data_IF_133871339831
#
_entry.id   IF_133871339831
#
_cell.length_a   1.000
_cell.length_b   1.000
_cell.length_c   1.000
_cell.angle_alpha   90.00
_cell.angle_beta   90.00
_cell.angle_gamma   90.00
#
_symmetry.space_group_name_H-M   'P 1'
#
loop_
_entity.id
_entity.type
_entity.pdbx_description
1 polymer ?
#
# COMPACT_ATOMS: atom_id res chain seq x y z
N UNK A 1 -32.44 -7.02 25.97
CA UNK A 1 -32.66 -7.78 25.65
C UNK A 1 -34.45 -7.58 25.71
N UNK A 2 -34.90 -6.73 25.20
CA UNK A 2 -36.34 -5.74 24.79
C UNK A 2 -36.70 -6.16 23.40
N UNK A 3 -35.39 -6.59 22.53
CA UNK A 3 -35.14 -6.36 21.52
C UNK A 3 -35.17 -7.50 20.95
N UNK A 4 -34.90 -8.51 21.10
CA UNK A 4 -34.15 -10.00 20.81
C UNK A 4 -34.86 -10.56 19.62
N UNK A 5 -36.91 -10.79 19.86
CA UNK A 5 -37.20 -11.22 18.93
C UNK A 5 -37.11 -10.66 17.34
N UNK A 6 -36.00 -8.86 16.69
CA UNK A 6 -35.70 -8.36 15.95
C UNK A 6 -34.20 -8.31 15.49
N UNK A 7 -33.35 -9.14 16.20
CA UNK A 7 -32.47 -10.07 15.87
C UNK A 7 -32.47 -10.09 14.22
N UNK A 8 -31.51 -10.02 13.30
CA UNK A 8 -31.70 -10.52 12.18
C UNK A 8 -30.64 -11.54 12.23
N UNK A 9 -31.26 -12.59 11.17
CA UNK A 9 -30.62 -13.94 11.22
C UNK A 9 -29.28 -14.26 10.56
N UNK A 10 -28.43 -13.50 10.47
CA UNK A 10 -27.01 -12.94 10.22
C UNK A 10 -26.02 -12.47 11.07
N UNK A 11 -26.83 -12.08 12.33
CA UNK A 11 -26.65 -11.71 13.84
C UNK A 11 -26.53 -12.83 14.53
N UNK A 12 -25.31 -13.11 15.86
CA UNK A 12 -25.79 -13.57 17.18
C UNK A 12 -26.56 -12.25 17.63
N UNK A 13 -27.65 -12.97 18.83
CA UNK A 13 -28.10 -12.55 20.06
C UNK A 13 -27.19 -11.71 20.81
N UNK A 14 -25.87 -12.02 20.86
CA UNK A 14 -24.77 -11.43 21.49
C UNK A 14 -24.40 -10.35 20.80
N UNK A 15 -24.00 -10.31 19.65
CA UNK A 15 -23.35 -8.97 19.02
C UNK A 15 -24.47 -8.33 18.44
N UNK A 16 -26.25 -8.30 18.09
CA UNK A 16 -26.84 -7.71 18.10
C UNK A 16 -27.05 -6.91 19.46
N UNK A 17 -26.87 -7.57 20.29
CA UNK A 17 -27.30 -6.86 22.02
C UNK A 17 -26.52 -5.97 22.16
N UNK A 18 -24.91 -6.33 21.87
CA UNK A 18 -23.46 -5.74 21.58
C UNK A 18 -24.04 -4.46 21.02
N UNK A 19 -24.36 -4.46 20.05
CA UNK A 19 -24.80 -3.01 18.91
C UNK A 19 -25.90 -2.31 19.93
N UNK A 20 -26.57 -2.50 20.03
CA UNK A 20 -27.82 -1.79 20.88
C UNK A 20 -27.25 -1.24 21.73
N UNK A 21 -26.38 -2.02 23.23
CA UNK A 21 -25.60 -1.16 23.88
C UNK A 21 -24.72 0.00 23.62
N UNK A 22 -23.87 -0.35 22.28
CA UNK A 22 -23.10 0.90 21.69
C UNK A 22 -23.64 2.30 21.12
N UNK A 23 -25.00 1.69 20.81
CA UNK A 23 -25.67 2.95 20.04
C UNK A 23 -26.27 3.40 21.06
N UNK A 24 -26.91 3.13 22.16
CA UNK A 24 -27.90 3.43 23.06
C UNK A 24 -27.78 4.00 24.11
N UNK A 25 -26.37 4.05 24.51
CA UNK A 25 -26.33 5.38 25.74
C UNK A 25 -25.02 5.86 24.98
N UNK A 26 -24.60 7.64 24.75
CA UNK A 26 -23.51 8.38 24.57
C UNK A 26 -22.44 8.16 25.76
N UNK A 27 -22.71 8.70 26.85
CA UNK A 27 -22.19 9.00 27.96
C UNK A 27 -21.24 7.20 28.31
N UNK A 28 -22.15 6.18 28.20
CA UNK A 28 -21.33 4.93 28.32
C UNK A 28 -21.02 4.17 27.35
N UNK A 29 -20.96 4.88 26.14
CA UNK A 29 -20.56 4.27 25.02
C UNK A 29 -19.49 3.34 24.75
N UNK A 30 -18.12 4.44 25.35
CA UNK A 30 -16.83 4.15 25.37
C UNK A 30 -16.63 2.85 26.45
N UNK A 31 -17.64 2.67 27.48
CA UNK A 31 -17.24 1.52 28.31
C UNK A 31 -17.97 0.39 28.03
N UNK A 32 -18.83 0.25 26.66
CA UNK A 32 -19.53 -0.80 26.41
C UNK A 32 -17.75 -0.97 25.11
N UNK A 33 -17.54 -0.22 24.53
CA UNK A 33 -16.45 -0.49 23.36
C UNK A 33 -15.62 -0.73 24.29
N UNK A 34 -15.04 -0.85 25.12
CA UNK A 34 -14.07 -1.03 26.10
C UNK A 34 -14.12 -2.57 26.56
N UNK A 35 -15.49 -2.75 27.05
CA UNK A 35 -16.02 -4.04 27.38
C UNK A 35 -15.43 -5.09 26.02
N UNK A 36 -16.54 -5.00 24.82
CA UNK A 36 -16.91 -5.60 23.92
C UNK A 36 -15.28 -5.98 23.20
N UNK A 37 -14.39 -4.44 23.56
CA UNK A 37 -12.91 -5.03 23.40
C UNK A 37 -12.30 -6.45 23.71
N UNK A 38 -12.36 -6.24 25.30
CA UNK A 38 -12.35 -7.72 25.94
C UNK A 38 -13.43 -8.60 26.21
N UNK A 39 -14.10 -9.03 25.58
CA UNK A 39 -15.23 -9.93 25.02
C UNK A 39 -14.97 -10.60 23.43
N UNK A 40 -15.52 -11.57 22.93
CA UNK A 40 -15.48 -12.05 22.07
C UNK A 40 -16.99 -12.23 21.27
N UNK A 41 -18.26 -11.71 21.72
CA UNK A 41 -19.21 -11.27 21.80
C UNK A 41 -19.59 -10.61 20.54
N UNK A 42 -18.28 -9.78 19.42
CA UNK A 42 -18.79 -8.58 18.41
C UNK A 42 -17.55 -9.31 17.55
N UNK A 43 -18.05 -9.67 16.37
CA UNK A 43 -17.07 -10.07 15.26
C UNK A 43 -16.51 -8.56 14.56
N UNK A 44 -15.94 -8.25 14.89
CA UNK A 44 -14.71 -6.90 15.09
C UNK A 44 -13.67 -7.25 13.25
N UNK A 45 -14.17 -8.45 12.93
CA UNK A 45 -13.41 -8.40 11.36
C UNK A 45 -14.68 -8.07 10.19
N UNK A 46 -16.15 -7.97 10.45
CA UNK A 46 -16.75 -7.36 9.54
C UNK A 46 -16.56 -6.11 9.61
N UNK A 47 -17.02 -5.96 8.07
CA UNK A 47 -17.19 -4.31 7.45
C UNK A 47 -18.32 -3.35 8.43
N UNK A 48 -19.35 -4.70 8.82
CA UNK A 48 -20.53 -3.84 8.78
C UNK A 48 -20.23 -3.44 10.70
N UNK A 49 -19.91 -4.16 11.31
CA UNK A 49 -19.06 -3.99 12.92
C UNK A 49 -18.00 -2.62 12.85
N UNK A 50 -17.53 -2.80 11.90
CA UNK A 50 -16.37 -1.35 11.37
C UNK A 50 -16.81 -0.45 11.60
N UNK A 51 -17.71 -0.17 10.56
CA UNK A 51 -18.34 1.19 10.16
C UNK A 51 -19.29 1.63 11.43
N UNK A 52 -19.86 0.76 11.69
CA UNK A 52 -20.92 1.25 13.37
C UNK A 52 -19.19 2.11 14.18
N UNK A 53 -18.67 0.87 14.55
CA UNK A 53 -17.77 1.60 15.44
C UNK A 53 -16.94 2.56 15.41
N UNK A 54 -16.55 2.59 14.21
CA UNK A 54 -15.95 3.67 13.49
C UNK A 54 -16.73 5.04 13.79
N UNK A 55 -17.77 5.26 13.45
CA UNK A 55 -18.80 6.08 13.27
C UNK A 55 -19.34 6.49 14.69
N UNK A 56 -19.49 5.30 15.67
CA UNK A 56 -19.66 5.81 17.21
C UNK A 56 -18.30 6.44 17.73
N UNK A 57 -17.17 6.08 17.59
CA UNK A 57 -16.08 6.53 18.05
C UNK A 57 -16.00 7.81 17.45
N UNK A 58 -16.46 8.60 16.23
CA UNK A 58 -16.33 9.89 15.67
C UNK A 58 -17.34 10.49 16.33
N UNK A 59 -18.64 9.75 16.68
CA UNK A 59 -19.63 10.97 16.81
C UNK A 59 -19.79 11.80 18.63
N UNK A 60 -19.68 12.88 18.52
CA UNK A 60 -19.26 13.49 20.11
C UNK A 60 -20.30 14.08 20.55
N UNK A 61 -21.91 13.97 20.20
CA UNK A 61 -23.21 14.69 20.33
C UNK A 61 -23.59 15.69 19.99
N UNK A 62 -24.50 16.00 20.16
CA UNK A 62 -25.22 17.88 20.26
C UNK A 62 -24.40 18.66 20.70
N UNK A 63 -23.75 19.90 20.32
CA UNK A 63 -22.84 21.08 20.45
C UNK A 63 -23.96 21.71 21.71
N UNK A 64 -25.15 21.82 21.38
CA UNK A 64 -26.33 22.72 21.72
C UNK A 64 -26.23 22.93 23.45
N UNK A 65 -26.20 21.58 23.86
CA UNK A 65 -26.33 21.17 25.18
C UNK A 65 -25.07 21.19 26.18
N UNK A 66 -23.79 21.04 25.26
CA UNK A 66 -22.51 20.75 26.72
C UNK A 66 -21.31 21.33 25.84
N UNK A 67 -20.31 22.02 27.01
CA UNK A 67 -19.07 22.52 26.63
C UNK A 67 -18.34 21.50 26.69
N UNK A 68 -17.50 22.10 25.63
CA UNK A 68 -15.97 21.63 26.19
C UNK A 68 -15.67 20.56 24.38
N UNK A 69 -14.45 19.62 24.25
CA UNK A 69 -14.22 19.09 22.71
C UNK A 69 -14.26 17.77 23.45
N UNK A 70 -14.66 17.50 24.73
CA UNK A 70 -15.24 15.89 24.85
C UNK A 70 -16.65 15.58 24.60
N UNK A 71 -17.30 16.88 25.30
CA UNK A 71 -18.82 16.50 25.04
C UNK A 71 -19.19 15.51 26.27
N UNK A 72 -20.84 15.05 26.07
CA UNK A 72 -21.17 13.67 27.09
C UNK A 72 -20.55 12.36 26.41
N UNK A 73 -20.38 12.34 24.96
CA UNK A 73 -19.89 11.38 24.45
C UNK A 73 -18.13 10.64 24.57
N UNK A 74 -17.59 11.51 25.08
CA UNK A 74 -16.37 11.29 25.09
C UNK A 74 -15.28 11.80 26.84
N UNK A 75 -17.02 12.22 27.72
CA UNK A 75 -16.08 12.51 28.60
C UNK A 75 -14.82 11.66 29.81
N UNK A 76 -15.25 9.90 29.16
CA UNK A 76 -14.29 9.29 30.13
C UNK A 76 -12.72 9.41 29.41
N UNK A 77 -12.48 10.55 28.84
CA UNK A 77 -11.21 10.27 28.49
C UNK A 77 -10.37 11.08 29.00
N UNK A 78 -11.11 11.65 30.16
CA UNK A 78 -10.37 12.59 31.41
C UNK A 78 -10.30 11.83 32.25
N UNK A 79 -10.55 10.71 32.15
CA UNK A 79 -10.16 9.76 33.36
C UNK A 79 -9.03 8.87 32.69
N UNK A 80 -8.07 8.85 33.82
CA UNK A 80 -6.37 8.10 33.57
C UNK A 80 -6.69 6.65 33.73
N UNK A 81 -7.53 6.26 34.14
CA UNK A 81 -8.12 4.96 34.53
C UNK A 81 -8.26 4.50 33.51
N UNK A 82 -9.17 4.73 32.88
CA UNK A 82 -10.18 4.62 31.51
C UNK A 82 -9.20 4.63 30.21
N UNK A 83 -8.17 6.01 30.30
CA UNK A 83 -7.23 5.25 29.27
C UNK A 83 -6.32 4.70 29.19
N UNK A 84 -6.01 4.87 30.62
CA UNK A 84 -4.47 3.49 30.60
C UNK A 84 -5.37 2.28 30.41
N UNK A 85 -6.31 1.12 31.08
CA UNK A 85 -7.35 0.40 30.31
C UNK A 85 -7.46 0.30 28.97
N UNK A 86 -7.77 1.45 28.25
CA UNK A 86 -8.18 1.06 27.00
C UNK A 86 -6.70 0.97 25.76
N UNK A 87 -5.71 1.82 26.58
CA UNK A 87 -4.80 1.88 26.24
C UNK A 87 -3.93 0.10 26.05
N UNK A 88 -4.17 0.12 27.36
CA UNK A 88 -3.58 -1.40 27.32
C UNK A 88 -4.66 -2.60 26.64
N UNK A 89 -5.58 -2.60 26.14
CA UNK A 89 -6.35 -3.45 25.48
C UNK A 89 -6.59 -3.02 24.01
N UNK A 90 -6.15 -1.92 23.71
CA UNK A 90 -5.57 -1.77 22.34
C UNK A 90 -4.52 -2.39 21.94
N UNK A 91 -3.24 -2.31 22.76
CA UNK A 91 -2.00 -2.72 22.56
C UNK A 91 -1.85 -4.26 22.90
N UNK A 92 -2.94 -4.93 23.47
CA UNK A 92 -3.02 -6.64 23.51
C UNK A 92 -3.75 -7.09 21.89
N UNK A 93 -4.97 -6.62 21.68
CA UNK A 93 -5.32 -6.51 20.74
C UNK A 93 -4.39 -6.00 18.95
N UNK A 94 -3.59 -5.26 19.43
CA UNK A 94 -2.51 -5.18 18.16
C UNK A 94 -1.31 -6.21 17.81
N UNK A 95 -0.96 -6.64 19.04
CA UNK A 95 -0.02 -7.91 18.80
C UNK A 95 -0.61 -9.03 18.36
N UNK A 96 -2.00 -9.25 18.42
CA UNK A 96 -2.65 -10.74 17.74
C UNK A 96 -2.65 -10.27 16.28
N UNK A 97 -3.09 -8.98 15.83
CA UNK A 97 -2.87 -8.99 14.54
C UNK A 97 -1.79 -8.58 13.70
N UNK A 98 -0.70 -8.73 13.80
CA UNK A 98 0.73 -8.37 13.39
C UNK A 98 1.06 -9.50 12.34
N UNK A 99 0.37 -10.47 12.36
CA UNK A 99 0.65 -11.71 10.74
C UNK A 99 -1.33 -11.57 10.62
N UNK A 100 -2.00 -11.37 10.93
CA UNK A 100 -3.11 -11.02 10.47
C UNK A 100 -3.49 -10.07 9.49
N UNK A 101 -3.01 -10.09 8.59
CA UNK A 101 -3.12 -8.72 7.24
C UNK A 101 -4.77 -8.67 6.83
N UNK A 102 -5.73 -10.05 6.78
CA UNK A 102 -6.73 -9.91 6.55
C UNK A 102 -7.88 -9.61 6.71
N UNK A 103 -7.60 -8.97 8.62
CA UNK A 103 -8.14 -8.18 9.79
C UNK A 103 -8.06 -6.88 9.46
N UNK A 104 -8.19 -6.36 8.00
CA UNK A 104 -7.94 -4.95 7.75
C UNK A 104 -9.13 -4.15 8.30
N UNK A 105 -10.37 -4.50 8.69
CA UNK A 105 -11.58 -3.55 9.08
C UNK A 105 -11.50 -3.84 10.77
N UNK A 106 -10.57 -5.00 11.47
CA UNK A 106 -10.42 -4.89 12.70
C UNK A 106 -9.22 -3.61 13.23
N UNK A 107 -8.13 -3.61 12.39
CA UNK A 107 -7.30 -3.05 12.29
C UNK A 107 -8.02 -1.45 12.12
N UNK A 108 -8.83 -1.27 11.10
CA UNK A 108 -9.72 -0.12 10.89
C UNK A 108 -9.73 0.87 12.66
N UNK A 109 -10.77 0.01 12.89
CA UNK A 109 -11.35 0.03 14.52
C UNK A 109 -10.60 0.54 15.92
N UNK A 110 -9.04 -0.21 15.25
CA UNK A 110 -8.42 -0.06 16.37
C UNK A 110 -7.40 1.50 15.98
N UNK A 111 -7.31 1.75 14.61
CA UNK A 111 -6.44 3.07 14.49
C UNK A 111 -7.70 4.15 14.85
N UNK A 112 -8.75 4.17 14.39
CA UNK A 112 -9.66 5.06 14.67
C UNK A 112 -10.04 5.02 15.98
N UNK A 113 -9.72 4.15 16.94
CA UNK A 113 -9.79 4.22 18.54
C UNK A 113 -8.29 4.93 18.96
N UNK A 114 -7.43 4.08 18.56
CA UNK A 114 -6.01 4.76 18.96
C UNK A 114 -5.89 6.88 18.91
N UNK A 115 -6.34 6.93 17.23
CA UNK A 115 -6.19 8.14 17.16
C UNK A 115 -7.60 9.10 17.81
N UNK A 116 -8.26 8.81 18.48
CA UNK A 116 -9.04 9.29 19.53
C UNK A 116 -8.80 9.26 21.04
N UNK A 117 -7.82 8.05 21.39
CA UNK A 117 -7.07 8.47 22.35
C UNK A 117 -6.06 9.33 22.46
N UNK A 118 -5.68 9.65 20.96
CA UNK A 118 -4.43 10.58 21.07
C UNK A 118 -4.34 11.78 21.31
N UNK A 119 -5.84 12.17 20.68
CA UNK A 119 -7.25 13.50 20.51
C UNK A 119 -7.65 13.92 21.67
N UNK A 120 -8.15 13.00 22.47
CA UNK A 120 -8.70 13.53 23.58
C UNK A 120 -8.24 13.02 25.01
N UNK A 121 -7.50 12.34 25.02
CA UNK A 121 -6.61 12.23 26.21
C UNK A 121 -6.00 13.21 26.89
N UNK A 122 -5.67 13.55 28.22
CA UNK A 122 -4.83 14.30 28.70
C UNK A 122 -3.38 14.41 28.22
N UNK A 123 -2.68 15.54 28.12
CA UNK A 123 -1.33 15.46 27.58
C UNK A 123 -0.68 15.09 27.73
N UNK A 124 -0.19 14.74 29.53
CA UNK A 124 0.61 13.76 29.85
C UNK A 124 0.46 12.57 29.50
N UNK A 125 -0.40 12.29 28.94
CA UNK A 125 -0.86 10.91 28.66
C UNK A 125 -0.66 10.79 26.53
N UNK A 126 -0.33 11.34 26.21
CA UNK A 126 -0.51 11.61 24.53
C UNK A 126 0.40 10.54 24.20
N UNK A 127 1.62 10.67 24.88
CA UNK A 127 3.00 9.58 24.66
C UNK A 127 2.75 8.63 24.65
N UNK A 128 1.80 8.01 25.83
CA UNK A 128 1.50 6.22 25.10
C UNK A 128 0.38 6.44 24.78
N UNK A 129 -0.17 7.33 23.54
CA UNK A 129 -1.28 6.91 23.11
C UNK A 129 -0.55 7.16 21.58
N UNK A 130 0.39 7.50 21.44
CA UNK A 130 1.21 7.91 20.02
C UNK A 130 2.05 6.54 19.87
N UNK A 131 2.45 5.81 21.01
CA UNK A 131 3.09 4.65 20.78
C UNK A 131 2.26 3.38 20.16
N UNK A 132 0.44 3.43 20.15
CA UNK A 132 0.02 2.37 19.62
C UNK A 132 -0.47 2.63 18.31
N UNK A 133 0.05 4.36 18.00
CA UNK A 133 -0.17 4.55 16.52
C UNK A 133 1.33 4.19 15.75
N UNK A 134 2.07 4.54 16.66
CA UNK A 134 3.73 3.72 16.30
C UNK A 134 3.76 2.42 16.20
N UNK A 135 2.99 1.65 17.40
CA UNK A 135 2.77 0.34 16.39
C UNK A 135 1.61 -0.39 15.38
N UNK A 136 1.13 0.96 15.36
CA UNK A 136 0.26 0.44 13.70
C UNK A 136 0.74 0.55 13.12
N UNK A 137 1.23 2.00 12.88
CA UNK A 137 2.48 1.96 12.08
C UNK A 137 3.61 0.44 11.05
N UNK A 138 3.98 0.50 12.16
CA UNK A 138 4.97 -0.83 12.19
C UNK A 138 4.32 -2.20 11.33
N UNK A 139 2.93 -2.21 12.50
CA UNK A 139 2.26 -3.49 12.21
C UNK A 139 1.71 -3.33 10.89
N UNK A 140 1.52 -2.23 9.68
CA UNK A 140 0.30 -1.76 8.53
C UNK A 140 1.83 -1.83 7.30
N UNK A 141 2.95 -1.04 7.62
CA UNK A 141 4.32 -0.99 6.95
C UNK A 141 4.45 -2.74 6.68
N UNK A 142 4.29 -3.77 7.60
CA UNK A 142 4.66 -5.15 7.24
C UNK A 142 3.92 -5.24 6.51
N UNK A 143 2.69 -5.50 6.86
CA UNK A 143 1.77 -6.06 5.85
C UNK A 143 2.16 -5.78 4.27
N UNK A 144 2.21 -4.30 4.32
CA UNK A 144 2.91 -3.55 2.96
C UNK A 144 3.85 -4.46 2.01
N UNK A 145 4.70 -4.79 2.85
CA UNK A 145 6.04 -5.82 2.31
C UNK A 145 5.67 -7.28 1.96
N UNK A 146 5.05 -7.55 2.57
CA UNK A 146 4.39 -9.05 2.93
C UNK A 146 3.50 -9.31 1.32
N UNK A 147 2.40 -8.20 1.83
CA UNK A 147 1.67 -8.58 0.65
C UNK A 147 2.58 -7.84 -0.90
N UNK A 148 2.85 -7.32 -0.91
CA UNK A 148 4.30 -6.65 -2.06
C UNK A 148 4.66 -8.21 -2.55
N UNK A 149 4.95 -8.65 -1.97
CA UNK A 149 6.18 -9.82 -2.17
C UNK A 149 4.98 -11.21 -2.58
N UNK A 150 4.14 -11.18 -2.08
CA UNK A 150 3.14 -12.47 -2.28
C UNK A 150 2.27 -11.76 -4.01
N UNK A 151 2.23 -10.75 -3.84
CA UNK A 151 1.73 -9.85 -5.81
C UNK A 151 2.67 -10.13 -6.09
N UNK A 152 3.92 -10.20 -6.09
CA UNK A 152 5.23 -10.57 -6.88
C UNK A 152 5.47 -11.98 -7.54
N UNK A 153 5.62 -12.80 -6.45
CA UNK A 153 5.39 -14.57 -6.55
C UNK A 153 4.03 -15.26 -7.16
N UNK A 154 3.18 -14.63 -6.93
CA UNK A 154 1.58 -15.42 -7.03
C UNK A 154 1.61 -15.22 -9.36
N UNK A 155 1.39 -16.03 -9.37
CA UNK A 155 0.73 -16.56 -10.94
C UNK A 155 -0.45 -16.59 -11.16
N UNK A 156 -1.38 -16.56 -9.66
CA UNK A 156 -2.63 -16.38 -9.68
C UNK A 156 -3.44 -14.93 -9.44
N UNK A 157 -3.93 -14.18 -11.01
CA UNK A 157 -4.60 -13.08 -11.35
C UNK A 157 -5.42 -12.72 -10.17
N UNK A 158 -6.31 -13.52 -10.08
CA UNK A 158 -7.24 -13.67 -8.72
C UNK A 158 -7.22 -13.56 -7.38
N UNK A 159 -5.57 -13.81 -7.03
CA UNK A 159 -5.24 -14.15 -5.96
C UNK A 159 -4.24 -12.77 -5.60
N UNK A 160 -4.25 -12.61 -6.81
CA UNK A 160 -3.32 -10.88 -6.97
C UNK A 160 -3.74 -9.84 -6.81
N UNK A 161 -5.33 -10.02 -7.08
CA UNK A 161 -6.44 -8.79 -7.13
C UNK A 161 -6.32 -8.97 -5.61
N UNK A 162 -7.09 -10.02 -5.30
CA UNK A 162 -7.37 -9.96 -3.88
C UNK A 162 -5.95 -9.25 -2.83
N UNK A 163 -5.06 -9.70 -2.77
CA UNK A 163 -3.77 -9.25 -2.25
C UNK A 163 -3.33 -7.79 -2.31
N UNK A 164 -3.63 -7.39 -3.66
CA UNK A 164 -3.31 -5.69 -3.72
C UNK A 164 -4.60 -5.02 -3.03
N UNK A 165 -6.24 -5.36 -2.84
CA UNK A 165 -7.24 -5.07 -2.20
C UNK A 165 -6.80 -5.05 -0.47
N UNK A 166 -6.39 -5.88 -0.09
CA UNK A 166 -5.29 -5.73 1.46
C UNK A 166 -4.39 -5.09 1.27
N UNK A 167 -3.35 -4.81 0.44
CA UNK A 167 -2.70 -3.92 0.21
C UNK A 167 -2.51 -2.50 0.32
N UNK A 168 -3.47 -2.29 -0.35
CA UNK A 168 -4.70 -0.94 -0.58
C UNK A 168 -5.05 -0.69 0.86
N UNK A 169 -5.10 -1.36 1.87
CA UNK A 169 -6.07 -1.39 3.10
C UNK A 169 -4.89 -0.76 3.91
N UNK A 170 -3.89 -1.36 4.12
CA UNK A 170 -3.01 -1.51 4.61
C UNK A 170 -2.50 -0.15 4.61
N UNK A 171 -2.08 0.34 2.85
CA UNK A 171 -1.29 1.44 2.82
C UNK A 171 -2.66 2.32 3.64
N UNK A 172 -3.64 2.41 3.13
CA UNK A 172 -4.97 3.73 3.79
C UNK A 172 -5.04 3.65 5.27
N UNK A 173 -4.65 2.37 6.35
CA UNK A 173 -4.66 2.78 7.77
C UNK A 173 -3.44 2.99 7.89
N UNK A 174 -2.11 2.86 7.34
CA UNK A 174 -1.27 3.17 7.79
C UNK A 174 -0.55 4.51 7.74
N UNK A 175 -1.05 5.25 6.37
CA UNK A 175 -1.39 6.60 6.07
C UNK A 175 -2.05 7.55 7.39
N UNK A 176 -3.22 6.91 7.49
CA UNK A 176 -4.34 6.89 8.74
C UNK A 176 -3.79 7.77 9.94
N UNK A 177 -2.83 7.18 10.37
CA UNK A 177 -2.01 6.99 11.88
C UNK A 177 -1.55 8.12 12.21
N UNK A 178 -1.13 9.48 10.40
CA UNK A 178 -0.42 10.34 10.87
C UNK A 178 -1.64 11.78 10.56
N UNK A 179 -3.03 11.17 10.75
CA UNK A 179 -3.71 12.00 11.30
C UNK A 179 -3.66 12.91 12.46
N UNK A 180 -2.77 12.16 13.31
CA UNK A 180 -3.14 12.78 14.52
C UNK A 180 -2.29 14.07 14.71
N UNK A 181 -1.55 14.25 13.52
CA UNK A 181 -0.30 15.84 13.53
C UNK A 181 -1.23 16.81 13.12
N UNK A 182 -2.36 16.32 12.32
CA UNK A 182 -2.93 17.43 11.67
C UNK A 182 -3.35 19.21 12.32
N UNK A 183 -2.89 18.81 13.85
CA UNK A 183 -3.22 20.60 14.08
C UNK A 183 -1.84 20.36 15.76
N UNK A 184 -0.68 20.10 15.25
CA UNK A 184 0.22 19.74 16.46
C UNK A 184 1.77 20.06 15.79
N UNK A 185 2.36 20.48 16.53
CA UNK A 185 3.77 20.85 15.90
C UNK A 185 4.45 19.35 16.08
N UNK A 186 4.84 18.95 15.16
CA UNK A 186 5.47 17.76 15.02
C UNK A 186 6.33 17.29 13.83
N UNK A 187 7.94 16.74 14.29
CA UNK A 187 9.10 16.52 13.79
C UNK A 187 8.97 15.21 13.11
N UNK A 188 8.56 14.61 11.74
CA UNK A 188 8.80 13.40 10.80
C UNK A 188 10.23 12.95 11.25
N UNK A 189 10.49 11.95 12.14
CA UNK A 189 11.29 11.27 11.88
C UNK A 189 11.94 10.33 10.62
N UNK A 190 12.95 9.82 10.22
CA UNK A 190 13.40 9.21 9.20
C UNK A 190 12.52 8.22 9.32
N UNK A 191 12.01 7.18 10.54
CA UNK A 191 11.23 6.14 10.48
C UNK A 191 9.71 6.22 9.80
N UNK A 192 9.31 7.42 10.78
CA UNK A 192 7.92 8.01 10.03
C UNK A 192 7.61 8.40 8.65
N UNK A 193 9.05 9.51 7.79
CA UNK A 193 8.70 9.21 6.63
C UNK A 193 8.87 8.15 5.77
N UNK A 194 10.24 7.28 5.88
CA UNK A 194 9.83 6.12 5.14
C UNK A 194 8.34 5.03 5.49
N UNK A 195 8.04 4.96 6.22
CA UNK A 195 6.74 4.47 6.80
C UNK A 195 5.42 5.35 5.84
N UNK A 196 5.74 6.58 5.81
CA UNK A 196 4.23 7.21 5.06
C UNK A 196 5.06 7.21 3.55
N UNK A 197 6.22 7.91 2.78
CA UNK A 197 6.24 6.97 1.59
C UNK A 197 6.21 5.51 0.85
N UNK A 198 6.53 4.93 1.93
CA UNK A 198 6.04 3.09 1.62
C UNK A 198 4.73 2.99 1.22
N UNK A 199 3.39 3.13 2.08
CA UNK A 199 2.46 3.53 2.58
C UNK A 199 2.06 4.31 0.95
N UNK A 200 2.63 5.33 0.74
CA UNK A 200 1.79 6.35 -0.32
C UNK A 200 2.48 5.72 -1.70
N UNK A 201 3.51 4.66 -1.85
CA UNK A 201 3.70 4.30 -2.87
C UNK A 201 2.87 2.92 -3.05
N UNK A 202 2.78 2.14 -2.37
CA UNK A 202 1.72 1.32 -2.01
C UNK A 202 -0.20 1.47 -2.64
N UNK A 203 -0.27 3.11 -1.87
CA UNK A 203 -1.33 2.87 -1.92
C UNK A 203 -1.40 2.87 -3.98
N UNK A 204 -0.76 4.12 -4.36
CA UNK A 204 -0.65 3.93 -5.88
C UNK A 204 -0.75 2.67 -6.41
N UNK A 205 0.24 2.22 -6.43
CA UNK A 205 0.43 0.22 -6.90
C UNK A 205 -0.94 -0.41 -6.62
N UNK A 206 -1.73 0.06 -5.66
CA UNK A 206 -2.33 -0.91 -5.27
C UNK A 206 -4.05 -0.41 -6.07
N UNK A 207 -4.01 0.99 -6.26
CA UNK A 207 -5.20 1.46 -6.82
C UNK A 207 -5.94 1.07 -8.19
N UNK A 208 -6.72 0.23 -7.70
CA UNK A 208 -7.76 -0.31 -9.21
C UNK A 208 -7.81 0.81 -10.28
N UNK A 209 -7.38 0.49 -11.16
CA UNK A 209 -7.73 0.77 -12.61
C UNK A 209 -8.92 1.59 -12.65
N UNK A 210 -10.13 1.69 -11.98
CA UNK A 210 -11.00 2.51 -12.20
C UNK A 210 -11.84 2.63 -10.30
N UNK A 211 -11.71 4.08 -10.16
CA UNK A 211 -11.85 4.17 -8.88
C UNK A 211 -13.92 4.23 -8.95
N UNK A 212 -14.29 4.00 -10.18
CA UNK A 212 -16.09 3.66 -9.75
C UNK A 212 -16.23 2.52 -9.22
N UNK A 213 -15.60 1.78 -9.52
CA UNK A 213 -15.44 0.24 -9.13
C UNK A 213 -14.61 0.12 -7.92
N UNK A 214 -14.10 1.07 -7.00
CA UNK A 214 -13.65 1.14 -5.58
C UNK A 214 -14.81 0.67 -4.72
N UNK A 215 -14.51 0.05 -3.76
CA UNK A 215 -14.98 0.02 -2.74
C UNK A 215 -16.20 1.42 -2.20
N UNK A 216 -17.46 1.54 -1.74
CA UNK A 216 -17.42 2.97 -0.93
C UNK A 216 -16.88 3.56 0.03
N UNK A 217 -16.48 2.02 0.96
CA UNK A 217 -15.94 2.39 2.21
C UNK A 217 -14.74 2.84 1.76
N UNK A 218 -13.57 2.10 1.25
CA UNK A 218 -12.25 2.28 0.41
C UNK A 218 -12.19 3.55 0.00
N UNK A 219 -13.22 4.28 -1.09
CA UNK A 219 -13.79 5.42 -1.73
C UNK A 219 -13.56 6.67 -0.38
N UNK A 220 -13.79 6.30 0.45
CA UNK A 220 -14.61 7.11 1.69
C UNK A 220 -13.03 7.36 2.24
N UNK A 221 -12.37 6.38 2.95
CA UNK A 221 -11.16 6.22 3.53
C UNK A 221 -9.82 7.39 2.18
N UNK A 222 -9.80 6.90 1.16
CA UNK A 222 -9.14 7.49 0.08
C UNK A 222 -8.91 9.25 0.07
N UNK A 223 -10.49 9.30 0.25
CA UNK A 223 -10.78 10.70 0.19
C UNK A 223 -10.27 11.73 1.49
N UNK A 224 -10.71 11.04 2.79
CA UNK A 224 -10.26 11.35 4.10
C UNK A 224 -8.37 11.27 4.27
N UNK A 225 -8.11 10.11 3.53
CA UNK A 225 -6.73 10.05 3.37
C UNK A 225 -6.11 11.37 2.50
N UNK A 226 -6.36 11.70 1.21
CA UNK A 226 -5.87 12.60 0.71
C UNK A 226 -6.06 14.33 1.13
N UNK A 227 -7.44 14.72 2.25
CA UNK A 227 -7.67 15.63 2.82
C UNK A 227 -6.54 15.77 3.83
N UNK A 228 -6.60 14.91 4.76
CA UNK A 228 -5.43 14.96 5.49
C UNK A 228 -4.19 14.96 5.30
N UNK A 229 -3.96 14.89 4.24
CA UNK A 229 -2.26 15.00 3.54
C UNK A 229 -2.18 16.06 3.12
N UNK A 230 -3.09 16.72 2.38
CA UNK A 230 -2.96 18.10 2.32
C UNK A 230 -2.89 18.85 3.47
N UNK A 231 -3.26 18.48 4.74
CA UNK A 231 -3.19 19.38 6.16
C UNK A 231 -1.73 19.28 6.55
N UNK A 232 -1.22 17.94 6.09
CA UNK A 232 -0.22 17.61 6.87
C UNK A 232 1.06 18.22 5.92
N UNK A 233 1.03 18.47 4.89
CA UNK A 233 1.72 18.77 3.59
C UNK A 233 3.02 19.19 3.75
N UNK A 234 2.71 20.42 4.56
CA UNK A 234 4.02 21.37 5.17
C UNK A 234 5.16 20.48 6.25
N UNK A 235 4.99 19.64 7.27
CA UNK A 235 5.53 18.96 7.89
C UNK A 235 6.31 17.93 6.67
N UNK A 236 5.41 17.12 5.66
CA UNK A 236 6.69 16.25 4.88
C UNK A 236 7.30 17.20 3.75
N UNK A 237 6.48 18.53 3.92
CA UNK A 237 7.57 19.13 2.82
C UNK A 237 9.00 19.60 3.67
N UNK A 238 9.25 20.32 4.89
CA UNK A 238 10.01 20.45 5.72
C UNK A 238 10.94 19.32 6.06
N UNK A 239 10.60 18.07 6.26
CA UNK A 239 11.14 17.05 6.01
C UNK A 239 11.93 16.67 5.07
N UNK A 240 11.45 16.95 3.55
CA UNK A 240 11.91 16.34 2.67
C UNK A 240 13.13 17.36 2.31
N UNK A 241 12.87 18.67 2.39
CA UNK A 241 13.75 19.69 2.39
C UNK A 241 14.79 19.22 3.22
N UNK A 242 15.22 18.52 4.23
CA UNK A 242 16.52 18.21 5.15
C UNK A 242 16.70 17.41 4.93
N UNK A 243 16.22 15.89 4.76
CA UNK A 243 16.50 14.48 4.34
C UNK A 243 15.88 13.97 3.30
N UNK A 244 16.23 13.04 2.85
CA UNK A 244 16.12 13.13 1.72
C UNK A 244 16.35 10.55 1.28
N UNK A 245 17.13 10.15 2.35
CA UNK A 245 17.48 9.31 2.84
C UNK A 245 16.13 8.23 2.73
N UNK A 246 14.98 8.70 3.50
CA UNK A 246 14.19 7.47 3.33
C UNK A 246 12.85 7.61 2.33
N UNK A 247 12.98 8.22 1.49
CA UNK A 247 12.63 8.20 -0.19
C UNK A 247 13.18 7.81 -1.17
N UNK A 248 13.95 7.73 -0.74
CA UNK A 248 15.50 6.57 -2.04
C UNK A 248 15.07 4.96 -1.21
N UNK A 249 14.89 4.86 0.15
CA UNK A 249 14.82 3.75 0.48
C UNK A 249 13.33 2.72 0.45
N UNK A 250 12.61 3.85 0.54
CA UNK A 250 10.61 3.14 0.57
C UNK A 250 10.89 3.10 -1.86
N UNK A 251 11.25 3.94 -2.36
CA UNK A 251 11.77 3.67 -3.33
C UNK A 251 12.30 2.53 -4.13
N UNK A 252 13.18 1.92 -3.95
CA UNK A 252 14.19 0.91 -3.58
C UNK A 252 13.58 0.15 -3.27
N UNK A 253 12.83 -0.25 -2.42
CA UNK A 253 11.68 -1.21 -1.96
C UNK A 253 11.03 -1.66 -2.89
N UNK A 254 10.02 -0.78 -3.19
CA UNK A 254 9.18 -0.70 -4.52
C UNK A 254 9.86 -1.02 -5.60
N UNK A 255 10.60 -0.64 -6.35
CA UNK A 255 11.80 -0.99 -7.43
C UNK A 255 12.50 -1.29 -6.82
N UNK A 256 12.90 -2.72 -6.75
CA UNK A 256 14.00 -3.47 -6.12
C UNK A 256 14.70 -3.80 -7.72
N UNK A 257 16.28 -2.82 -7.18
CA UNK A 257 17.32 -3.36 -8.17
C UNK A 257 17.79 -5.05 -8.13
N UNK A 258 17.24 -6.27 -8.51
CA UNK A 258 17.01 -7.80 -8.17
C UNK A 258 18.29 -7.31 -9.33
N UNK A 259 18.93 -7.17 -9.89
CA UNK A 259 20.26 -7.37 -11.12
C UNK A 259 21.28 -6.58 -11.01
N UNK A 260 22.13 -7.12 -10.00
CA UNK A 260 23.90 -7.15 -10.57
C UNK A 260 24.55 -5.69 -10.81
N UNK A 261 23.63 -4.82 -10.92
CA UNK A 261 24.28 -3.77 -11.34
C UNK A 261 25.01 -2.06 -10.49
N UNK A 262 24.47 -2.87 -9.23
CA UNK A 262 24.92 -1.61 -7.93
C UNK A 262 23.31 -1.40 -7.77
N UNK A 263 23.47 -0.62 -6.33
CA UNK A 263 22.61 0.72 -5.86
C UNK A 263 22.32 1.45 -6.28
N UNK A 264 21.24 1.73 -6.92
CA UNK A 264 21.06 3.31 -7.80
C UNK A 264 21.28 4.04 -7.03
N UNK A 265 22.05 4.95 -7.53
CA UNK A 265 22.90 6.36 -7.54
C UNK A 265 21.21 7.41 -7.84
N UNK A 266 21.39 8.22 -6.38
CA UNK A 266 20.17 9.05 -7.20
C UNK A 266 21.23 10.48 -7.02
N UNK A 267 20.85 11.73 -8.23
CA UNK A 267 21.18 13.00 -8.07
C UNK A 267 20.50 13.50 -7.06
N UNK A 268 20.97 14.69 -6.17
CA UNK A 268 20.53 15.61 -5.11
C UNK A 268 18.47 15.60 -5.99
N UNK A 269 17.83 15.67 -4.65
CA UNK A 269 16.08 15.52 -5.45
C UNK A 269 15.89 16.95 -5.43
N UNK A 270 15.29 17.33 -6.15
CA UNK A 270 14.74 18.64 -6.41
C UNK A 270 13.33 18.77 -6.44
N UNK A 271 12.59 19.99 -6.20
CA UNK A 271 11.38 20.20 -6.00
C UNK A 271 11.28 20.91 -7.51
N UNK A 272 10.22 20.41 -7.95
CA UNK A 272 9.86 21.19 -9.37
C UNK A 272 8.93 22.32 -9.11
N UNK A 273 8.52 23.40 -10.04
CA UNK A 273 8.09 24.75 -9.75
C UNK A 273 6.97 24.76 -10.34
N UNK A 274 6.41 25.66 -9.92
CA UNK A 274 4.68 26.30 -10.59
C UNK A 274 3.68 25.54 -9.95
N UNK A 275 3.08 24.91 -11.21
CA UNK A 275 1.71 23.53 -11.30
C UNK A 275 2.52 22.52 -10.66
N UNK A 276 3.43 21.83 -10.54
CA UNK A 276 4.16 20.83 -10.42
C UNK A 276 4.79 21.12 -8.67
N UNK A 277 4.52 22.11 -7.95
CA UNK A 277 5.26 22.43 -6.80
C UNK A 277 5.43 21.31 -5.95
N UNK A 278 4.96 19.85 -5.91
CA UNK A 278 4.64 19.02 -4.88
C UNK A 278 5.48 17.74 -5.77
N UNK A 279 5.63 17.74 -6.75
CA UNK A 279 6.66 16.59 -7.14
C UNK A 279 8.20 16.59 -7.15
N UNK A 280 8.66 15.89 -6.74
CA UNK A 280 10.25 16.03 -6.66
C UNK A 280 10.86 15.00 -7.63
N UNK A 281 12.10 15.55 -8.22
CA UNK A 281 12.45 14.86 -9.30
C UNK A 281 14.00 14.67 -8.54
N UNK A 282 14.52 13.54 -9.09
CA UNK A 282 15.71 12.93 -9.32
C UNK A 282 16.21 12.46 -10.42
N UNK A 283 17.55 11.70 -10.82
CA UNK A 283 18.34 11.51 -11.97
C UNK A 283 18.91 10.22 -11.72
N UNK A 284 18.45 9.19 -12.31
CA UNK A 284 19.83 8.15 -11.43
C UNK A 284 20.74 7.82 -13.08
N UNK A 285 21.93 7.87 -12.61
CA UNK A 285 23.00 7.68 -13.83
C UNK A 285 22.42 6.19 -14.36
N UNK A 286 23.03 6.35 -15.81
CA UNK A 286 23.07 5.36 -16.67
C UNK A 286 24.49 4.50 -16.27
N UNK A 287 23.97 2.86 -16.80
CA UNK A 287 25.33 2.26 -16.96
C UNK A 287 25.69 1.95 -18.22
N UNK A 288 27.43 1.04 -18.42
CA UNK A 288 27.30 0.86 -19.51
C UNK A 288 26.49 0.09 -20.26
N UNK A 289 25.29 -0.79 -19.46
CA UNK A 289 24.34 -1.23 -20.22
C UNK A 289 22.61 -1.07 -20.01
N UNK A 290 22.91 0.48 -19.29
CA UNK A 290 21.07 1.36 -18.79
C UNK A 290 21.65 2.77 -19.16
N UNK A 291 20.10 3.14 -20.10
CA UNK A 291 20.20 4.60 -20.00
C UNK A 291 20.41 5.27 -18.91
N UNK A 292 20.52 6.05 -18.51
CA UNK A 292 20.14 7.48 -17.17
C UNK A 292 18.72 7.78 -17.54
N UNK A 293 18.36 7.74 -16.46
CA UNK A 293 16.60 7.38 -15.94
C UNK A 293 16.08 8.83 -15.48
N UNK A 294 14.93 9.26 -15.45
CA UNK A 294 14.32 10.38 -14.71
C UNK A 294 13.24 9.91 -13.87
N UNK A 295 13.17 10.10 -12.35
CA UNK A 295 12.21 9.58 -11.72
C UNK A 295 11.74 10.94 -10.95
N UNK A 296 10.73 10.80 -10.96
CA UNK A 296 9.05 11.75 -10.07
C UNK A 296 8.61 11.43 -9.24
N UNK A 297 8.43 11.95 -7.80
CA UNK A 297 7.82 11.70 -6.59
C UNK A 297 6.85 12.47 -6.42
N UNK A 298 5.16 12.11 -6.59
CA UNK A 298 4.62 12.92 -5.71
C UNK A 298 4.55 12.94 -4.55
N UNK A 299 5.06 14.08 -3.56
CA UNK A 299 5.15 14.10 -1.89
C UNK A 299 4.14 13.51 -1.12
N UNK A 300 3.01 13.78 -1.68
CA UNK A 300 1.71 13.78 -1.09
C UNK A 300 0.86 12.98 -1.78
N UNK A 301 0.83 12.66 -2.96
CA UNK A 301 -0.37 11.47 -3.35
C UNK A 301 0.43 10.43 -3.43
N UNK A 302 2.06 10.22 -3.57
CA UNK A 302 2.57 8.43 -3.96
C UNK A 302 3.18 8.16 -5.01
N UNK A 303 2.74 9.12 -6.15
CA UNK A 303 2.72 8.20 -7.56
C UNK A 303 4.35 8.92 -7.98
N UNK A 304 5.08 7.59 -8.30
CA UNK A 304 6.20 7.40 -8.06
C UNK A 304 6.12 7.51 -10.20
N UNK A 305 7.06 7.57 -10.66
CA UNK A 305 7.00 7.85 -11.96
C UNK A 305 8.61 7.71 -12.71
N UNK A 306 8.97 6.69 -13.71
CA UNK A 306 10.01 6.76 -13.98
C UNK A 306 10.20 6.70 -15.87
N UNK A 307 10.77 7.42 -16.23
CA UNK A 307 10.78 8.24 -17.52
C UNK A 307 9.60 8.91 -18.17
N UNK A 308 8.50 9.57 -17.39
CA UNK A 308 6.97 9.77 -17.68
C UNK A 308 6.43 8.79 -17.52
N UNK A 309 6.69 7.68 -17.12
CA UNK A 309 5.46 6.11 -17.20
C UNK A 309 5.34 5.76 -15.63
N UNK A 310 4.23 5.68 -15.16
CA UNK A 310 4.01 4.76 -13.63
C UNK A 310 4.68 3.55 -13.67
N UNK A 311 4.85 3.13 -12.41
CA UNK A 311 4.89 1.50 -12.43
C UNK A 311 3.48 0.98 -12.47
N UNK A 312 3.65 0.15 -13.19
CA UNK A 312 2.74 -0.26 -13.24
C UNK A 312 2.66 -2.14 -14.09
N UNK A 313 1.41 -2.18 -15.13
CA UNK A 313 1.06 -3.08 -15.66
C UNK A 313 1.76 -2.89 -17.47
N UNK A 314 2.36 -4.27 -17.94
CA UNK A 314 2.35 -4.33 -19.08
C UNK A 314 0.97 -4.36 -20.24
N UNK A 315 1.61 -3.30 -21.15
CA UNK A 315 -0.04 -2.75 -21.56
C UNK A 315 -0.51 -4.19 -22.69
N UNK A 316 -1.94 -4.02 -22.56
CA UNK A 316 -2.98 -5.37 -22.98
C UNK A 316 -2.52 -5.66 -24.47
N UNK A 317 -2.01 -4.78 -25.25
CA UNK A 317 -1.16 -5.15 -26.93
C UNK A 317 -0.17 -5.93 -26.68
N UNK A 318 1.11 -5.82 -26.13
CA UNK A 318 1.76 -6.69 -25.10
C UNK A 318 1.57 -8.39 -24.89
N UNK A 319 0.62 -7.87 -23.60
CA UNK A 319 0.02 -9.16 -22.97
C UNK A 319 -0.42 -10.06 -23.89
N UNK A 320 -1.33 -10.03 -24.84
CA UNK A 320 -1.86 -10.48 -25.72
C UNK A 320 -0.72 -11.07 -27.25
N UNK A 321 0.28 -10.71 -27.28
CA UNK A 321 1.54 -11.35 -28.20
C UNK A 321 1.83 -12.33 -27.47
N UNK A 322 2.24 -13.29 -28.72
CA UNK A 322 2.48 -14.66 -28.47
C UNK A 322 3.65 -15.17 -28.38
N UNK A 323 4.74 -14.38 -28.23
CA UNK A 323 5.93 -14.28 -27.51
C UNK A 323 5.84 -14.01 -26.55
N UNK A 324 4.86 -13.19 -25.60
CA UNK A 324 5.07 -13.06 -24.55
C UNK A 324 4.00 -14.45 -23.97
N UNK A 325 3.38 -14.51 -24.23
CA UNK A 325 2.32 -15.98 -24.23
C UNK A 325 3.37 -17.03 -24.21
N UNK A 326 3.96 -17.66 -24.69
CA UNK A 326 4.87 -18.58 -25.18
C UNK A 326 5.91 -18.90 -24.04
N UNK A 327 6.46 -17.30 -23.11
CA UNK A 327 7.18 -17.52 -22.28
C UNK A 327 6.87 -17.18 -20.99
N UNK A 328 5.41 -16.32 -20.64
CA UNK A 328 5.08 -16.23 -19.55
C UNK A 328 3.54 -17.13 -19.40
N UNK A 329 3.13 -17.28 -20.14
CA UNK A 329 1.68 -18.07 -20.29
C UNK A 329 0.71 -16.87 -19.72
N UNK A 330 -0.47 -17.21 -18.62
CA UNK A 330 -1.45 -16.03 -18.56
C UNK A 330 -0.79 -15.48 -17.12
N UNK A 331 0.71 -15.46 -16.94
CA UNK A 331 0.98 -14.95 -15.41
C UNK A 331 0.70 -13.47 -15.49
N UNK A 332 0.24 -12.86 -14.60
CA UNK A 332 0.19 -11.59 -13.98
C UNK A 332 1.74 -11.03 -13.83
N UNK A 333 2.30 -10.48 -14.79
CA UNK A 333 3.10 -9.24 -15.39
C UNK A 333 3.26 -7.88 -14.73
N UNK A 334 3.58 -7.86 -13.49
CA UNK A 334 4.13 -6.52 -12.99
C UNK A 334 5.21 -5.78 -13.77
N UNK A 335 5.31 -4.80 -14.29
CA UNK A 335 6.40 -4.11 -14.93
C UNK A 335 6.68 -2.93 -14.24
N UNK A 336 7.93 -2.36 -14.98
CA UNK A 336 8.50 -0.58 -14.70
C UNK A 336 8.97 -0.47 -15.53
N UNK A 337 9.10 0.81 -15.70
CA UNK A 337 9.63 1.30 -16.96
C UNK A 337 11.38 0.86 -17.27
N UNK A 338 11.57 0.79 -18.19
CA UNK A 338 13.07 -0.07 -18.84
C UNK A 338 14.13 1.14 -19.26
N UNK A 339 15.48 0.75 -18.37
CA UNK A 339 16.21 1.66 -19.05
C UNK A 339 17.13 1.07 -20.20
N UNK A 340 16.72 -0.08 -20.72
CA UNK A 340 17.14 -1.02 -21.92
C UNK A 340 16.30 -0.73 -23.08
N UNK A 341 14.60 -1.30 -22.70
CA UNK A 341 13.68 -0.92 -24.11
C UNK A 341 12.27 -0.39 -23.23
N UNK A 342 11.04 -0.55 -23.41
CA UNK A 342 10.53 0.30 -22.89
C UNK A 342 9.64 -0.22 -21.39
N UNK A 343 9.87 -1.21 -20.95
CA UNK A 343 9.22 -1.85 -19.60
C UNK A 343 10.22 -3.24 -19.22
N UNK A 344 10.36 -3.50 -18.44
CA UNK A 344 11.25 -4.32 -17.29
C UNK A 344 10.20 -5.00 -16.88
N UNK A 345 10.15 -6.25 -16.53
CA UNK A 345 9.55 -7.50 -15.68
C UNK A 345 10.16 -6.84 -13.70
N UNK A 346 8.90 -6.78 -13.10
CA UNK A 346 9.54 -6.21 -11.81
C UNK A 346 10.59 -7.54 -10.78
N UNK A 347 9.85 -8.84 -11.17
CA UNK A 347 10.12 -10.02 -10.77
C UNK A 347 11.12 -10.52 -11.81
N UNK A 348 12.34 -11.17 -11.65
CA UNK A 348 13.29 -11.84 -11.90
C UNK A 348 12.80 -13.67 -12.54
N UNK A 349 13.38 -13.96 -13.37
CA UNK A 349 13.19 -15.19 -14.09
C UNK A 349 13.88 -16.16 -14.27
N UNK A 350 14.22 -16.94 -13.73
CA UNK A 350 15.20 -18.00 -13.34
C UNK A 350 16.89 -16.80 -13.49
N UNK A 351 17.15 -15.90 -12.68
CA UNK A 351 17.67 -14.98 -12.08
C UNK A 351 17.96 -14.14 -13.35
N UNK A 352 16.87 -13.96 -14.88
CA UNK A 352 16.95 -13.14 -15.73
C UNK A 352 16.25 -11.84 -15.43
N UNK A 353 16.78 -10.38 -15.82
CA UNK A 353 16.43 -9.58 -16.08
C UNK A 353 15.24 -9.35 -17.17
N UNK A 354 14.29 -9.47 -17.49
CA UNK A 354 13.16 -9.20 -18.45
C UNK A 354 12.77 -8.01 -18.97
N UNK A 355 12.73 -7.95 -20.05
CA UNK A 355 12.51 -6.27 -20.75
C UNK A 355 11.70 -6.77 -21.83
N UNK A 356 10.68 -5.38 -22.32
CA UNK A 356 9.68 -5.73 -23.47
C UNK A 356 10.01 -4.28 -23.84
N UNK A 357 9.59 -3.93 -25.41
CA UNK A 357 9.58 -3.05 -26.07
C UNK A 357 9.17 -3.64 -27.59
N UNK A 358 8.91 -2.35 -28.07
CA UNK A 358 8.61 -2.36 -29.54
C UNK A 358 10.16 -2.52 -30.53
N UNK A 359 10.25 -3.13 -31.60
CA UNK A 359 10.57 -2.59 -33.16
C UNK A 359 10.12 -2.83 -34.21
N UNK A 360 10.04 -1.98 -35.01
CA UNK A 360 9.11 -1.96 -36.49
C UNK A 360 7.69 -2.80 -35.78
N UNK A 361 7.12 -2.37 -34.96
CA UNK A 361 5.89 -2.62 -34.73
C UNK A 361 5.90 -4.20 -34.20
N UNK A 362 6.74 -5.05 -33.76
CA UNK A 362 6.41 -6.18 -33.14
C UNK A 362 7.33 -5.92 -31.65
N UNK A 363 6.94 -6.82 -31.25
CA UNK A 363 7.24 -7.12 -29.88
C UNK A 363 8.61 -7.57 -29.87
N UNK A 364 9.58 -6.84 -29.38
CA UNK A 364 10.75 -7.51 -28.52
C UNK A 364 11.21 -8.00 -27.28
N UNK A 365 11.49 -8.66 -26.68
CA UNK A 365 11.57 -9.50 -25.54
C UNK A 365 13.18 -9.62 -25.27
N UNK A 366 14.23 -8.86 -24.22
CA UNK A 366 15.42 -8.90 -24.07
C UNK A 366 15.77 -9.60 -22.54
N UNK A 367 16.74 -10.71 -22.53
CA UNK A 367 16.95 -10.65 -21.34
C UNK A 367 18.56 -10.58 -20.39
N UNK A 368 18.45 -9.65 -19.96
CA UNK A 368 19.79 -9.47 -19.18
C UNK A 368 20.10 -10.44 -18.08
N UNK A 369 21.67 -10.96 -18.02
CA UNK A 369 22.09 -12.60 -17.38
C UNK A 369 23.27 -12.61 -17.36
N UNK A 370 24.06 -12.23 -16.34
CA UNK A 370 25.30 -12.60 -15.73
C UNK A 370 26.41 -11.51 -17.10
N UNK A 371 25.87 -10.16 -17.32
CA UNK A 371 26.46 -9.25 -17.93
C UNK A 371 26.36 -9.92 -19.53
N UNK A 372 25.69 -10.38 -19.84
CA UNK A 372 24.96 -10.91 -20.89
C UNK A 372 23.94 -10.46 -21.39
N UNK A 373 23.97 -9.57 -22.49
CA UNK A 373 21.94 -9.29 -22.98
C UNK A 373 21.89 -10.16 -23.91
N UNK A 374 20.88 -10.94 -24.06
CA UNK A 374 20.17 -12.03 -24.78
C UNK A 374 18.57 -11.34 -25.68
N UNK A 375 18.26 -11.91 -27.02
CA UNK A 375 16.93 -11.07 -27.79
C UNK A 375 16.61 -12.45 -27.74
N UNK A 376 15.24 -12.83 -27.48
CA UNK A 376 14.39 -14.13 -27.63
C UNK A 376 14.21 -13.94 -28.75
N UNK A 377 14.52 -15.02 -29.45
CA UNK A 377 14.39 -15.76 -30.99
C UNK A 377 12.91 -16.70 -31.02
N UNK A 378 11.80 -16.17 -32.01
CA UNK A 378 10.54 -16.61 -31.60
C UNK A 378 11.15 -17.66 -32.65
N UNK A 379 10.37 -18.94 -32.24
CA UNK A 379 10.38 -20.73 -32.92
C UNK A 379 10.13 -20.64 -34.38
N UNK A 380 9.53 -19.59 -34.78
CA UNK A 380 8.91 -19.38 -35.95
C UNK A 380 10.04 -19.34 -36.60
N UNK A 381 10.72 -18.61 -36.68
CA UNK A 381 12.39 -17.80 -37.76
C UNK A 381 12.98 -19.45 -38.38
N UNK A 382 12.67 -20.34 -37.31
CA UNK A 382 13.38 -21.70 -37.24
C UNK A 382 12.37 -22.88 -38.58
N UNK A 383 11.14 -22.05 -38.51
CA UNK A 383 10.37 -23.17 -39.42
C UNK A 383 10.42 -22.09 -40.56
N UNK A 384 10.93 -22.68 -41.63
CA UNK A 384 11.05 -22.45 -43.14
C UNK A 384 10.27 -23.09 -43.88
N UNK A 385 9.87 -22.13 -44.94
CA UNK A 385 8.97 -23.06 -46.49
C UNK A 385 9.83 -24.08 -47.05
N UNK A 386 11.22 -23.82 -46.50
CA UNK A 386 12.13 -25.26 -46.72
C UNK A 386 12.46 -26.20 -46.36
N UNK A 387 11.98 -26.16 -45.05
CA UNK A 387 12.51 -27.48 -43.94
C UNK A 387 12.39 -26.23 -42.46
N UNK A 388 13.25 -27.22 -41.70
CA UNK A 388 13.54 -26.87 -40.21
C UNK A 388 15.01 -26.18 -40.23
N UNK A 389 15.54 -25.11 -39.68
CA UNK A 389 16.92 -24.88 -40.09
C UNK A 389 17.44 -25.94 -38.17
N UNK A 390 16.45 -26.48 -37.81
CA UNK A 390 17.23 -26.47 -36.25
C UNK A 390 15.82 -28.55 -36.12
N UNK A 391 16.93 -29.33 -35.12
CA UNK A 391 15.71 -30.71 -35.25
C UNK A 391 14.24 -30.14 -34.36
N UNK A 392 13.45 -30.72 -34.65
CA UNK A 392 12.19 -30.89 -34.44
C UNK A 392 11.96 -30.24 -32.90
N UNK A 393 12.66 -31.27 -32.29
CA UNK A 393 12.59 -31.10 -30.29
C UNK A 393 13.91 -29.98 -29.87
N UNK A 394 14.75 -29.56 -30.81
CA UNK A 394 15.25 -28.73 -30.11
C UNK A 394 14.54 -27.19 -30.95
N UNK A 395 13.62 -27.41 -31.26
CA UNK A 395 12.73 -25.84 -31.75
C UNK A 395 11.53 -26.01 -30.72
N UNK A 396 10.28 -27.28 -30.26
CA UNK A 396 9.49 -27.14 -30.20
C UNK A 396 9.71 -27.63 -28.35
N UNK A 397 10.71 -28.07 -27.65
CA UNK A 397 11.17 -28.37 -26.43
C UNK A 397 11.75 -26.97 -26.06
N UNK A 398 12.60 -26.43 -26.61
CA UNK A 398 13.39 -25.09 -26.49
C UNK A 398 12.97 -24.10 -26.68
N UNK A 399 13.60 -22.79 -25.60
CA UNK A 399 13.29 -21.68 -26.07
C UNK A 399 14.58 -20.94 -26.41
N UNK A 400 14.58 -20.09 -27.48
CA UNK A 400 16.22 -19.81 -27.91
C UNK A 400 15.96 -18.12 -27.46
N UNK A 401 17.86 -17.86 -27.44
CA UNK A 401 17.83 -16.51 -27.06
C UNK A 401 19.39 -16.45 -27.65
N UNK A 402 19.41 -15.63 -28.40
CA UNK A 402 20.85 -14.51 -29.13
C UNK A 402 21.16 -13.89 -28.56
N UNK A 403 22.96 -14.29 -28.15
CA UNK A 403 23.66 -13.51 -27.33
C UNK A 403 24.16 -11.93 -28.58
N UNK A 404 23.23 -11.10 -27.97
CA UNK A 404 23.58 -9.82 -28.86
C UNK A 404 25.34 -9.40 -29.14
N UNK A 405 26.07 -9.38 -28.19
CA UNK A 405 27.77 -9.67 -27.98
C UNK A 405 28.25 -10.67 -29.04
N UNK A 406 27.50 -11.73 -28.95
CA UNK A 406 28.76 -12.78 -29.91
C UNK A 406 28.26 -13.09 -30.95
N UNK A 407 27.35 -12.73 -31.21
CA UNK A 407 26.53 -13.34 -32.03
C UNK A 407 25.36 -14.73 -31.51
#
# INVERSE_FOLDING_TARGET
MANESKCPPELSVHEFSAFQRAVSGRARRWLVILVELGTTNVNFSSEATMELFNRLALQAGPAVRERGTLREAHSLFNDQAFCTRLCELLRGRLGALASSWREAHYMSILVTLSLRLYNLCPQHFRSKAETLLLSIRSITSGWIIHLRNEIRSTCDGEVARKDSNFAFWAALLCRKTFWAYKNVEYTFSDDDAQSFFRASIALQENLLVNLDKLHPVLKRLLIEDLSISYNIRDLIKEWFDTHQGSLECSINETWADSGGLGRRSYSPWEMLSGSHAWWATSRITGTKWTASQVVHYHLLQGHLIVDGKPLGRLPLQMRQDPAIQELFGEQYLLTRPSSLLEYQLVSDVEKHHIHFGFRDGQVVIRAFYRRSLLEYVPRAIFKGAAGWDLPTGLVDDCVHWLNLQTG
#
